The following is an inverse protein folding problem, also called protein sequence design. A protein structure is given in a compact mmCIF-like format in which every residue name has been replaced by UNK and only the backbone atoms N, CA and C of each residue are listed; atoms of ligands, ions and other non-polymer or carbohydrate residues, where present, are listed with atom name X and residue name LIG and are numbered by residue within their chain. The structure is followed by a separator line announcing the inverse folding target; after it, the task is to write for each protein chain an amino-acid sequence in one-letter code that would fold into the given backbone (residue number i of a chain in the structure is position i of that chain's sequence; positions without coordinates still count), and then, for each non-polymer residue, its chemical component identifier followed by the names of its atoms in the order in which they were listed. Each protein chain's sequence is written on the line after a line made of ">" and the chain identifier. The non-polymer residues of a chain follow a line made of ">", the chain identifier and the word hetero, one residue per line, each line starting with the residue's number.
data_IF_553694578515
#
_entry.id   IF_553694578515
#
_cell.length_a   1.000
_cell.length_b   1.000
_cell.length_c   1.000
_cell.angle_alpha   90.00
_cell.angle_beta   90.00
_cell.angle_gamma   90.00
#
_symmetry.space_group_name_H-M   'P 1'
#
loop_
_entity.id
_entity.type
_entity.pdbx_description
1 polymer ?
#
# COMPACT_ATOMS: atom_id res chain seq x y z
N UNK A 1 41.22 -37.17 10.31
CA UNK A 1 40.04 -37.96 10.48
C UNK A 1 38.64 -36.65 10.72
N UNK A 2 38.97 -35.72 11.48
CA UNK A 2 38.06 -34.89 11.95
C UNK A 2 37.63 -33.46 11.37
N UNK A 3 38.56 -33.15 10.08
CA UNK A 3 37.94 -32.32 8.88
C UNK A 3 36.80 -32.90 8.32
N UNK A 4 37.08 -33.82 7.61
CA UNK A 4 35.79 -34.50 6.74
C UNK A 4 34.42 -34.25 7.68
N UNK A 5 34.44 -34.98 8.67
CA UNK A 5 32.79 -34.85 9.36
C UNK A 5 33.00 -33.51 9.54
N UNK A 6 33.42 -32.14 9.88
CA UNK A 6 32.48 -30.96 9.37
C UNK A 6 32.20 -30.57 8.24
N UNK A 7 32.85 -30.84 7.23
CA UNK A 7 32.60 -30.59 6.03
C UNK A 7 30.93 -30.86 5.74
N UNK A 8 30.85 -32.47 6.11
CA UNK A 8 29.20 -33.03 5.60
C UNK A 8 28.34 -32.74 6.72
N UNK A 9 28.46 -32.59 7.97
CA UNK A 9 27.82 -31.53 8.53
C UNK A 9 27.22 -30.05 8.51
N UNK A 10 28.34 -29.53 7.45
CA UNK A 10 28.06 -28.31 7.18
C UNK A 10 27.06 -28.14 5.61
N UNK A 11 27.78 -29.04 4.97
CA UNK A 11 26.71 -29.75 3.83
C UNK A 11 25.61 -30.20 3.70
N UNK A 12 25.37 -31.05 4.84
CA UNK A 12 23.92 -31.92 5.51
C UNK A 12 22.62 -30.84 5.58
N UNK A 13 23.19 -29.17 6.96
CA UNK A 13 22.64 -28.32 6.96
C UNK A 13 22.63 -27.36 6.21
N UNK A 14 23.17 -27.36 4.91
CA UNK A 14 23.16 -26.50 4.11
C UNK A 14 21.71 -27.06 3.22
N UNK A 15 21.72 -28.31 3.00
CA UNK A 15 20.66 -29.02 2.18
C UNK A 15 19.12 -28.72 2.62
N UNK A 16 18.77 -28.70 4.38
CA UNK A 16 17.60 -29.05 4.77
C UNK A 16 17.50 -27.91 4.89
N UNK A 17 17.73 -26.14 4.34
CA UNK A 17 17.33 -25.13 4.28
C UNK A 17 16.95 -24.83 3.28
N UNK A 18 16.99 -25.02 2.46
CA UNK A 18 16.99 -25.10 0.83
C UNK A 18 15.15 -24.98 0.21
N UNK A 19 14.24 -25.69 1.24
CA UNK A 19 12.60 -26.48 0.89
C UNK A 19 12.11 -25.22 1.60
N UNK A 20 12.75 -24.80 2.68
CA UNK A 20 12.13 -23.44 3.25
C UNK A 20 11.24 -22.53 2.36
N UNK A 21 10.21 -22.11 2.30
CA UNK A 21 9.78 -20.57 1.43
C UNK A 21 9.96 -19.76 2.65
N UNK A 22 10.47 -19.70 3.83
CA UNK A 22 10.86 -18.22 4.23
C UNK A 22 11.96 -18.55 3.97
N UNK A 23 13.57 -19.25 3.84
CA UNK A 23 14.41 -18.92 3.54
C UNK A 23 14.62 -18.81 2.37
N UNK A 24 14.02 -19.12 1.16
CA UNK A 24 14.17 -18.79 -0.15
C UNK A 24 13.52 -17.65 -0.49
N UNK A 25 12.57 -16.97 0.16
CA UNK A 25 12.31 -15.55 0.26
C UNK A 25 13.35 -14.50 0.64
N UNK A 26 13.92 -15.41 1.80
CA UNK A 26 14.66 -13.89 2.27
C UNK A 26 16.31 -14.12 1.66
N UNK A 27 16.54 -15.04 0.81
CA UNK A 27 17.33 -15.35 -0.05
C UNK A 27 17.16 -14.44 -1.00
N UNK A 28 15.94 -14.46 -1.84
CA UNK A 28 15.86 -13.41 -2.87
C UNK A 28 15.77 -12.01 -2.36
N UNK A 29 15.03 -11.98 -0.94
CA UNK A 29 14.97 -10.22 -0.78
C UNK A 29 16.61 -9.90 -0.35
N UNK A 30 17.26 -10.81 -0.30
CA UNK A 30 19.13 -10.48 -0.03
C UNK A 30 19.64 -10.31 -1.22
N UNK A 31 19.06 -10.96 -2.30
CA UNK A 31 19.56 -10.91 -3.61
C UNK A 31 19.43 -10.02 -4.83
N UNK A 32 17.89 -9.50 -4.18
CA UNK A 32 17.03 -8.16 -5.13
C UNK A 32 17.99 -6.99 -3.88
N UNK A 33 18.79 -7.25 -2.60
CA UNK A 33 19.34 -6.17 -2.13
C UNK A 33 20.83 -6.10 -2.41
N UNK A 34 21.48 -7.33 -2.92
CA UNK A 34 22.96 -7.42 -3.16
C UNK A 34 23.04 -6.07 -4.39
N UNK A 35 22.67 -4.96 -4.47
CA UNK A 35 23.54 -3.61 -5.30
C UNK A 35 25.00 -3.62 -5.17
N UNK A 36 25.25 -3.93 -6.41
CA UNK A 36 27.03 -3.97 -6.60
C UNK A 36 27.52 -2.74 -5.59
N UNK A 37 27.04 -1.82 -5.50
CA UNK A 37 27.77 -0.23 -4.98
C UNK A 37 26.01 0.41 -4.57
N UNK A 38 25.65 0.57 -2.81
CA UNK A 38 24.46 1.28 -2.69
C UNK A 38 25.26 2.53 -2.61
N UNK A 39 24.76 3.28 -3.62
CA UNK A 39 25.13 4.86 -3.99
C UNK A 39 23.74 5.37 -2.95
N UNK A 40 24.33 6.49 -1.70
CA UNK A 40 23.61 7.23 -1.36
C UNK A 40 23.56 8.61 -2.17
N UNK A 41 21.94 8.66 -2.30
CA UNK A 41 22.20 9.83 -2.73
C UNK A 41 21.50 10.73 -1.98
N UNK A 42 21.52 12.17 -1.89
CA UNK A 42 20.90 13.38 -0.95
C UNK A 42 19.79 13.90 -1.83
N UNK A 43 18.76 14.12 -0.96
CA UNK A 43 17.64 14.68 -1.72
C UNK A 43 17.96 16.31 -1.73
N UNK A 44 17.80 16.67 -3.07
CA UNK A 44 17.98 18.12 -3.35
C UNK A 44 17.11 18.86 -3.11
N UNK A 45 16.64 20.02 -3.39
CA UNK A 45 15.67 21.24 -3.08
C UNK A 45 14.12 21.01 -2.31
N UNK A 46 14.32 20.65 -0.59
CA UNK A 46 13.83 20.47 0.28
C UNK A 46 12.71 21.19 0.82
N UNK A 47 12.95 22.70 0.06
CA UNK A 47 11.64 23.24 0.28
C UNK A 47 10.62 23.37 -0.21
N UNK A 48 11.10 22.44 -1.36
CA UNK A 48 9.98 21.98 -2.05
C UNK A 48 9.90 20.94 -3.23
N UNK A 49 10.40 19.88 -1.92
CA UNK A 49 9.82 18.47 -2.66
C UNK A 49 9.63 17.85 -1.27
N UNK A 50 8.49 16.98 -1.47
CA UNK A 50 7.86 15.75 -0.94
C UNK A 50 8.90 14.53 -0.87
N UNK A 51 8.99 13.76 -0.13
CA UNK A 51 9.70 12.77 -0.62
C UNK A 51 8.45 11.46 -0.49
N UNK A 52 9.10 10.63 -1.81
CA UNK A 52 8.29 9.35 -0.99
C UNK A 52 8.16 8.40 -0.20
N UNK A 53 6.62 7.62 0.57
CA UNK A 53 6.85 7.17 1.55
C UNK A 53 5.89 8.35 2.86
N UNK A 54 5.85 9.72 2.18
CA UNK A 54 5.29 10.52 3.20
C UNK A 54 3.51 10.19 3.18
N UNK A 55 3.02 10.48 4.35
CA UNK A 55 1.50 9.87 4.64
C UNK A 55 0.36 11.28 4.32
N UNK A 56 -0.50 11.42 3.06
CA UNK A 56 -1.10 12.51 3.61
C UNK A 56 -2.57 12.08 3.41
N UNK A 57 -2.81 13.22 4.63
CA UNK A 57 -4.29 12.39 5.75
C UNK A 57 -5.14 13.25 4.90
N UNK A 58 -6.34 12.16 4.79
CA UNK A 58 -7.55 12.61 3.25
C UNK A 58 -8.84 11.89 4.32
N UNK A 59 -10.02 12.83 3.97
CA UNK A 59 -11.26 12.28 4.16
C UNK A 59 -12.15 12.31 3.21
N UNK A 60 -12.71 11.08 2.91
CA UNK A 60 -13.35 10.48 1.32
C UNK A 60 -14.27 10.62 1.87
N UNK A 61 -14.78 11.43 0.72
CA UNK A 61 -16.05 12.50 0.15
C UNK A 61 -17.09 11.00 -0.49
N UNK A 62 -16.92 10.39 -1.40
CA UNK A 62 -17.45 9.49 -1.73
C UNK A 62 -17.28 8.02 -1.23
N UNK A 63 -18.97 7.21 -1.24
CA UNK A 63 -19.25 6.23 -0.85
C UNK A 63 -18.84 4.90 -1.80
N UNK A 64 -18.14 3.93 -1.23
CA UNK A 64 -17.37 2.49 -1.98
C UNK A 64 -18.91 1.79 -1.92
N UNK A 65 -18.77 1.84 -3.03
CA UNK A 65 -19.84 0.26 -3.23
C UNK A 65 -19.04 -0.60 -3.97
N UNK A 66 -18.76 -1.97 -3.87
CA UNK A 66 -18.00 -2.97 -3.63
C UNK A 66 -18.25 -4.19 -4.86
N UNK A 67 -20.18 -3.94 -5.42
CA UNK A 67 -20.77 -4.36 -6.32
C UNK A 67 -20.20 -3.99 -7.89
N UNK A 68 -19.20 -2.54 -7.49
CA UNK A 68 -19.10 -2.21 -8.99
C UNK A 68 -17.75 -0.99 -8.72
N UNK A 69 -16.77 -1.58 -9.82
CA UNK A 69 -15.56 -0.28 -9.96
C UNK A 69 -15.95 0.55 -9.66
N UNK A 70 -15.31 1.87 -9.09
CA UNK A 70 -15.83 3.15 -9.71
C UNK A 70 -14.17 4.62 -8.78
N UNK A 71 -14.84 5.36 -9.23
CA UNK A 71 -13.82 6.68 -8.72
C UNK A 71 -14.55 7.11 -7.24
N UNK A 72 -13.36 7.49 -6.97
CA UNK A 72 -13.45 8.50 -5.54
C UNK A 72 -12.82 9.59 -5.49
N UNK A 73 -13.60 10.29 -4.25
CA UNK A 73 -12.84 11.67 -4.08
C UNK A 73 -12.85 12.02 -2.67
N UNK A 74 -11.31 12.05 -2.39
CA UNK A 74 -10.99 12.65 -1.29
C UNK A 74 -11.00 14.08 -0.94
N UNK A 75 -10.97 14.68 0.30
CA UNK A 75 -10.17 16.08 0.48
C UNK A 75 -9.20 15.69 1.21
N UNK A 76 -7.91 16.61 1.18
CA UNK A 76 -7.14 16.63 2.16
C UNK A 76 -7.38 17.55 3.20
N UNK A 77 -7.14 16.65 4.73
CA UNK A 77 -7.88 16.97 5.92
C UNK A 77 -6.54 18.16 6.57
N UNK A 78 -5.49 17.97 6.43
CA UNK A 78 -4.46 19.19 6.41
C UNK A 78 -3.16 19.47 5.92
N UNK A 79 -2.33 20.37 6.41
CA UNK A 79 -1.55 20.99 5.35
C UNK A 79 -0.34 19.99 5.51
N UNK A 80 -0.18 19.58 3.72
CA UNK A 80 1.32 18.79 4.06
C UNK A 80 2.39 19.50 3.34
N UNK A 81 3.39 19.72 4.30
CA UNK A 81 4.40 20.41 4.06
C UNK A 81 5.97 19.55 3.10
N UNK A 82 6.77 20.55 2.97
CA UNK A 82 7.70 20.12 2.30
C UNK A 82 8.75 19.39 3.19
N UNK A 83 9.81 18.74 2.74
CA UNK A 83 10.51 18.12 3.65
C UNK A 83 11.61 19.17 4.62
N UNK A 84 11.64 20.34 4.47
CA UNK A 84 12.55 21.12 5.13
C UNK A 84 11.61 21.51 6.27
N UNK A 85 9.60 21.44 6.00
CA UNK A 85 8.74 21.51 6.97
C UNK A 85 8.54 22.60 6.77
N UNK A 86 9.08 23.84 6.10
CA UNK A 86 8.64 25.04 6.18
C UNK A 86 7.57 25.79 5.22
N UNK A 87 7.58 24.99 3.62
CA UNK A 87 7.09 25.69 2.80
C UNK A 87 6.02 24.20 2.55
N UNK A 88 4.29 24.75 2.81
CA UNK A 88 2.90 24.28 2.79
C UNK A 88 3.08 23.92 1.03
N UNK A 89 3.34 22.73 0.80
CA UNK A 89 3.33 21.69 -0.80
C UNK A 89 1.49 21.74 -0.80
N UNK A 90 1.11 20.66 -0.19
CA UNK A 90 -0.56 20.63 -0.36
C UNK A 90 -1.00 21.04 0.77
N UNK A 91 -2.09 21.94 -0.16
CA UNK A 91 -2.88 22.98 1.56
C UNK A 91 -3.90 21.81 1.62
N UNK A 92 -4.79 22.16 3.06
CA UNK A 92 -5.87 21.64 3.45
C UNK A 92 -6.89 21.93 2.57
N UNK A 93 -7.61 20.73 1.79
CA UNK A 93 -8.94 21.16 1.33
C UNK A 93 -8.78 20.92 -0.17
N UNK A 94 -7.44 20.46 -0.80
CA UNK A 94 -6.93 19.47 -2.02
C UNK A 94 -7.54 18.41 -2.32
N UNK A 95 -7.93 18.60 -2.79
CA UNK A 95 -9.05 16.91 -3.64
C UNK A 95 -8.02 16.28 -4.41
N UNK A 96 -8.37 14.83 -3.88
CA UNK A 96 -7.69 13.55 -4.01
C UNK A 96 -9.26 12.80 -5.10
N UNK A 97 -8.39 12.57 -6.79
CA UNK A 97 -9.22 11.83 -7.37
C UNK A 97 -8.14 10.35 -7.66
N UNK A 98 -9.61 9.20 -7.60
CA UNK A 98 -8.70 7.68 -7.65
C UNK A 98 -9.76 6.72 -8.01
N UNK A 99 -9.73 5.67 -8.11
CA UNK A 99 -10.50 4.57 -8.48
C UNK A 99 -9.93 3.31 -7.57
N UNK A 100 -11.20 2.33 -7.39
CA UNK A 100 -10.82 1.24 -6.81
C UNK A 100 -11.32 -0.03 -7.51
N UNK A 101 -10.85 -1.13 -7.31
CA UNK A 101 -11.17 -2.33 -8.43
C UNK A 101 -12.07 -3.21 -7.11
N UNK A 102 -13.39 -4.07 -7.80
CA UNK A 102 -13.68 -4.53 -6.91
C UNK A 102 -13.48 -6.19 -6.81
N UNK A 103 -12.19 -6.65 -7.58
CA UNK A 103 -12.01 -7.72 -7.32
C UNK A 103 -11.38 -8.88 -5.88
N UNK A 104 -12.90 -8.52 -4.59
CA UNK A 104 -12.32 -8.83 -3.50
C UNK A 104 -12.73 -10.49 -3.33
N UNK A 105 -11.88 -11.43 -3.21
CA UNK A 105 -11.96 -12.28 -3.01
C UNK A 105 -12.44 -12.82 -1.69
N UNK A 106 -13.41 -13.91 -1.60
CA UNK A 106 -13.93 -14.32 -0.81
C UNK A 106 -12.65 -14.09 1.11
N UNK A 107 -13.76 -13.50 1.93
CA UNK A 107 -12.79 -13.75 3.12
C UNK A 107 -11.58 -11.99 3.17
N UNK A 108 -11.65 -11.12 1.41
CA UNK A 108 -10.66 -10.16 1.97
C UNK A 108 -11.97 -9.00 2.65
N UNK A 109 -11.45 -8.18 3.41
CA UNK A 109 -12.22 -6.71 3.98
C UNK A 109 -11.55 -6.13 3.80
N UNK A 110 -10.67 -5.40 2.51
CA UNK A 110 -9.63 -4.72 2.06
C UNK A 110 -9.51 -4.58 0.82
N UNK A 111 -10.08 -3.34 0.20
CA UNK A 111 -10.21 -2.41 -1.13
C UNK A 111 -9.08 -1.72 -1.09
N UNK A 112 -8.42 -2.20 -2.90
CA UNK A 112 -7.32 -1.58 -2.90
C UNK A 112 -7.59 -0.24 -3.84
N UNK A 113 -7.27 0.43 -3.29
CA UNK A 113 -7.37 2.14 -3.88
C UNK A 113 -5.98 2.54 -4.29
N UNK A 114 -6.43 3.12 -5.26
CA UNK A 114 -5.32 4.31 -6.34
C UNK A 114 -5.87 5.61 -6.82
N UNK A 115 -4.92 6.44 -6.24
CA UNK A 115 -5.27 7.76 -6.26
C UNK A 115 -4.40 7.85 -7.22
N UNK A 116 -4.91 8.69 -8.60
CA UNK A 116 -4.25 8.86 -10.03
C UNK A 116 -4.24 10.98 -10.48
N UNK A 117 -4.57 11.25 -9.40
CA UNK A 117 -4.78 13.04 -9.73
C UNK A 117 -5.35 13.77 -8.37
N UNK A 118 -4.96 14.69 -8.32
CA UNK A 118 -4.53 15.37 -6.78
C UNK A 118 -4.98 17.20 -7.70
N UNK A 119 -5.60 17.91 -7.43
CA UNK A 119 -6.14 19.85 -7.94
C UNK A 119 -6.04 20.13 -6.70
N UNK A 120 -5.41 21.42 -6.65
CA UNK A 120 -5.11 21.95 -5.22
C UNK A 120 -6.22 23.70 -5.22
N UNK A 121 -6.70 23.64 -3.92
CA UNK A 121 -7.45 24.82 -4.19
C UNK A 121 -6.97 26.03 -4.98
N UNK A 122 -5.85 26.39 -5.17
CA UNK A 122 -5.08 27.35 -6.22
C UNK A 122 -5.57 26.92 -7.66
N UNK A 123 -6.21 25.93 -8.29
CA UNK A 123 -5.64 25.47 -9.54
C UNK A 123 -5.18 24.51 -9.75
N UNK A 124 -4.01 24.10 -8.75
CA UNK A 124 -2.83 23.44 -9.83
C UNK A 124 -3.33 21.98 -9.65
N UNK A 125 -3.11 21.69 -10.68
CA UNK A 125 -3.74 20.09 -11.05
C UNK A 125 -2.36 19.35 -11.18
N UNK A 126 -2.35 18.36 -10.78
CA UNK A 126 -1.36 16.81 -11.03
C UNK A 126 -1.62 15.45 -10.88
N UNK A 127 -1.34 14.75 -11.64
CA UNK A 127 -1.03 13.44 -11.22
C UNK A 127 -0.56 12.98 -10.63
N UNK A 128 -0.58 12.01 -9.90
CA UNK A 128 -0.23 11.30 -8.81
C UNK A 128 -0.36 9.73 -9.27
N UNK A 129 0.76 8.45 -9.31
CA UNK A 129 0.45 7.61 -9.10
C UNK A 129 0.63 6.90 -7.54
N UNK A 130 -0.26 7.03 -6.62
CA UNK A 130 -0.38 6.62 -4.91
C UNK A 130 -1.12 5.25 -4.87
N UNK A 131 -0.68 4.60 -3.64
CA UNK A 131 -1.80 3.68 -3.30
C UNK A 131 -2.57 4.13 -1.99
N UNK A 132 -3.74 3.80 -2.18
CA UNK A 132 -4.47 4.62 -0.94
C UNK A 132 -3.69 3.42 0.30
N UNK A 133 -3.91 3.90 1.72
CA UNK A 133 -3.61 3.19 2.76
C UNK A 133 -4.32 4.24 3.69
N UNK A 134 -4.17 3.06 4.91
CA UNK A 134 -5.65 3.04 5.65
C UNK A 134 -4.45 4.05 7.26
N UNK A 135 -4.79 4.41 8.23
CA UNK A 135 -4.45 4.98 9.16
C UNK A 135 -3.23 4.47 9.92
N UNK A 136 -2.87 2.95 10.00
CA UNK A 136 -1.66 2.66 10.04
C UNK A 136 -1.04 2.42 8.98
N UNK A 137 -0.87 3.60 7.90
CA UNK A 137 -0.31 3.13 6.34
C UNK A 137 -0.13 1.68 5.88
N UNK A 138 -1.49 0.72 6.02
CA UNK A 138 -1.74 -0.69 5.46
C UNK A 138 -2.27 -0.50 3.84
N UNK A 139 -1.68 -1.22 2.87
CA UNK A 139 -2.13 -1.02 1.82
C UNK A 139 -4.04 -1.40 1.31
N UNK A 140 -4.68 -0.44 0.91
CA UNK A 140 -6.01 -0.80 0.79
C UNK A 140 -7.14 -0.22 2.08
N UNK A 141 -8.02 0.19 1.73
CA UNK A 141 -9.28 0.70 2.79
C UNK A 141 -9.95 -0.22 3.27
N UNK A 142 -9.96 -0.38 4.59
CA UNK A 142 -11.02 -1.37 5.40
C UNK A 142 -12.05 -1.02 4.79
N UNK A 143 -13.06 -1.91 4.67
CA UNK A 143 -14.21 -1.83 4.35
C UNK A 143 -15.61 -2.77 5.48
N UNK A 144 -16.35 -1.95 5.77
CA UNK A 144 -17.72 -3.46 6.02
C UNK A 144 -18.45 -4.00 4.96
N UNK A 145 -18.58 -5.53 5.52
CA UNK A 145 -18.53 -6.42 4.67
C UNK A 145 -19.53 -6.59 4.80
N UNK A 146 -21.43 -6.17 4.12
CA UNK A 146 -22.48 -6.25 4.54
C UNK A 146 -22.44 -7.97 3.67
N UNK A 147 -22.78 -9.15 4.53
CA UNK A 147 -23.06 -11.00 4.32
C UNK A 147 -24.43 -10.73 3.75
N UNK A 148 -24.95 -10.23 2.32
CA UNK A 148 -26.26 -10.65 1.50
C UNK A 148 -26.94 -11.76 1.93
N UNK A 149 -25.72 -12.70 2.67
CA UNK A 149 -26.38 -14.12 2.78
C UNK A 149 -27.42 -14.23 3.68
N UNK A 150 -27.45 -13.83 4.17
CA UNK A 150 -28.63 -13.95 5.27
C UNK A 150 -30.05 -13.61 4.75
N UNK A 151 -30.12 -12.51 3.88
CA UNK A 151 -31.40 -12.35 3.27
C UNK A 151 -31.84 -13.18 1.87
N UNK A 152 -31.31 -14.07 1.10
CA UNK A 152 -31.09 -15.29 0.55
C UNK A 152 -32.17 -16.43 1.03
N UNK A 153 -31.89 -16.71 2.55
CA UNK A 153 -32.17 -18.14 3.27
C UNK A 153 -33.52 -17.52 3.79
N UNK A 154 -33.81 -16.57 4.32
CA UNK A 154 -35.11 -16.06 5.02
C UNK A 154 -36.30 -16.33 4.23
N UNK A 155 -35.99 -16.35 2.64
CA UNK A 155 -37.18 -16.56 1.60
C UNK A 155 -37.52 -17.73 1.67
N UNK A 156 -36.87 -18.88 1.69
CA UNK A 156 -37.24 -20.56 1.59
C UNK A 156 -37.69 -21.03 2.41
N UNK A 157 -38.10 -20.83 3.48
CA UNK A 157 -39.12 -21.72 4.52
C UNK A 157 -40.11 -21.10 4.92
N UNK A 158 -41.36 -21.52 4.12
CA UNK A 158 -42.47 -21.40 3.84
C UNK A 158 -43.48 -22.17 2.97
N UNK A 159 -43.30 -23.18 2.71
CA UNK A 159 -44.39 -24.08 2.42
C UNK A 159 -44.15 -25.63 3.03
#
# INVERSE_FOLDING_TARGET
>A
RSQNQRADRDAAQNELGADDPNVAYTNRALRASKAERVAASRLTNLNITIAQGKIIDAVLETAINTDLPGTLRAIVSRDVFAESGRVIMIPKGARLLGSYNTGILRGQQRILVVWTRMIRPDGIDMEIGSPGVDMLGRAGLKGEVDNKYMEAYSGAILT
#
